data_IF_037540034303
#
_entry.id   IF_037540034303
#
_cell.length_a   1.000
_cell.length_b   1.000
_cell.length_c   1.000
_cell.angle_alpha   90.00
_cell.angle_beta   90.00
_cell.angle_gamma   90.00
#
_symmetry.space_group_name_H-M   'P 1'
#
loop_
_entity.id
_entity.type
_entity.pdbx_description
1 polymer ?
#
# COMPACT_ATOMS: atom_id res chain seq x y z
N UNK A 1 -3.17 17.15 9.25
CA UNK A 1 -2.99 16.28 10.04
C UNK A 1 -4.31 14.76 10.34
N UNK A 2 -4.96 15.48 10.75
CA UNK A 2 -6.04 14.94 11.04
C UNK A 2 -6.74 13.86 9.69
N UNK A 3 -6.99 14.72 8.99
CA UNK A 3 -7.35 14.39 7.79
C UNK A 3 -6.53 13.11 6.77
N UNK A 4 -5.20 13.30 7.08
CA UNK A 4 -4.09 12.80 6.38
C UNK A 4 -4.18 11.11 7.58
N UNK A 5 -4.29 11.46 8.68
CA UNK A 5 -4.29 10.38 9.76
C UNK A 5 -5.60 9.45 9.21
N UNK A 6 -6.59 10.18 8.92
CA UNK A 6 -7.96 9.20 8.62
C UNK A 6 -7.76 8.66 7.42
N UNK A 7 -7.02 9.18 6.59
CA UNK A 7 -6.88 8.64 4.86
C UNK A 7 -6.23 7.65 5.11
N UNK A 8 -4.44 7.73 5.98
CA UNK A 8 -4.40 6.48 6.33
C UNK A 8 -4.83 5.16 6.79
N UNK A 9 -5.22 5.21 7.93
CA UNK A 9 -6.42 4.83 8.73
C UNK A 9 -7.01 3.90 7.34
N UNK A 10 -8.08 4.19 6.81
CA UNK A 10 -8.92 3.91 5.64
C UNK A 10 -8.11 3.22 4.50
N UNK A 11 -7.05 3.62 4.25
CA UNK A 11 -6.48 2.38 3.34
C UNK A 11 -6.14 1.24 4.29
N UNK A 12 -5.25 1.71 5.20
CA UNK A 12 -4.88 0.31 6.12
C UNK A 12 -5.87 -0.67 6.11
N UNK A 13 -7.07 -0.46 6.55
CA UNK A 13 -8.69 -0.74 6.72
C UNK A 13 -8.91 -1.87 5.37
N UNK A 14 -8.90 -1.19 4.80
CA UNK A 14 -9.08 -1.35 2.88
C UNK A 14 -8.33 -2.55 3.03
N UNK A 15 -7.05 -1.79 3.06
CA UNK A 15 -6.03 -3.37 2.88
C UNK A 15 -5.50 -4.50 3.65
N UNK A 16 -6.48 -4.10 4.77
CA UNK A 16 -6.55 -5.28 5.56
C UNK A 16 -8.15 -6.51 5.20
N UNK A 17 -8.85 -5.61 4.72
CA UNK A 17 -9.47 -5.99 4.68
C UNK A 17 -9.87 -7.30 2.76
N UNK A 18 -8.70 -6.42 1.95
CA UNK A 18 -8.60 -7.01 0.88
C UNK A 18 -7.62 -8.29 0.86
N UNK A 19 -6.79 -7.96 1.94
CA UNK A 19 -5.90 -9.25 1.99
C UNK A 19 -6.27 -10.26 3.31
N UNK A 20 -7.63 -10.07 3.98
CA UNK A 20 -8.56 -11.19 4.27
C UNK A 20 -9.54 -12.08 3.60
N UNK A 21 -9.82 -11.47 2.67
CA UNK A 21 -10.79 -12.13 1.03
C UNK A 21 -9.58 -12.65 0.81
N UNK A 22 -8.35 -12.29 0.28
CA UNK A 22 -7.41 -13.18 -0.28
C UNK A 22 -7.14 -14.47 0.42
N UNK A 23 -6.91 -14.33 2.06
CA UNK A 23 -6.54 -15.12 2.51
C UNK A 23 -7.59 -16.09 2.90
N UNK A 24 -9.06 -15.97 2.62
CA UNK A 24 -9.90 -17.33 2.21
C UNK A 24 -9.73 -18.05 0.77
N UNK A 25 -9.32 -17.44 0.04
CA UNK A 25 -8.85 -18.02 -1.61
C UNK A 25 -7.65 -18.30 -1.65
N UNK A 26 -6.79 -18.39 -1.19
CA UNK A 26 -5.58 -19.01 -1.54
C UNK A 26 -5.09 -19.89 -0.58
N UNK A 27 -4.50 -20.72 -1.19
CA UNK A 27 -3.73 -21.78 -0.11
C UNK A 27 -2.54 -21.90 0.76
N UNK A 28 -1.87 -20.77 0.24
CA UNK A 28 -0.85 -20.26 1.23
C UNK A 28 -0.76 -18.94 1.98
N UNK A 29 -1.83 -18.78 3.11
CA UNK A 29 -1.88 -17.79 4.20
C UNK A 29 -0.90 -17.37 4.70
N UNK A 30 0.24 -18.33 5.16
CA UNK A 30 1.41 -17.73 5.43
C UNK A 30 1.96 -16.39 4.65
N UNK A 31 1.90 -17.46 3.94
CA UNK A 31 2.83 -16.32 2.34
C UNK A 31 1.98 -15.06 2.48
N UNK A 32 1.01 -14.87 2.04
CA UNK A 32 -0.07 -13.30 2.00
C UNK A 32 -0.08 -13.01 3.01
N UNK A 33 0.14 -13.23 4.36
CA UNK A 33 0.11 -12.62 5.61
C UNK A 33 1.56 -12.26 5.77
N UNK A 34 2.87 -12.90 5.45
CA UNK A 34 4.20 -12.42 5.36
C UNK A 34 4.42 -11.06 4.40
N UNK A 35 3.86 -11.42 3.17
CA UNK A 35 4.58 -10.53 2.59
C UNK A 35 3.64 -9.47 1.96
N UNK A 36 2.70 -9.47 2.14
CA UNK A 36 1.57 -8.30 2.00
C UNK A 36 1.25 -7.56 2.81
N UNK A 37 0.39 -8.43 3.50
CA UNK A 37 -0.67 -7.92 5.11
C UNK A 37 0.82 -7.15 5.97
N UNK A 38 1.74 -7.77 6.68
CA UNK A 38 3.09 -7.22 7.64
C UNK A 38 3.45 -5.54 7.48
N UNK A 39 4.22 -6.28 6.19
CA UNK A 39 4.66 -4.52 5.59
C UNK A 39 4.04 -3.39 5.31
N UNK A 40 2.42 -3.45 4.28
CA UNK A 40 1.51 -2.75 4.63
C UNK A 40 1.07 -2.48 6.41
N UNK A 41 0.81 -2.95 7.00
CA UNK A 41 0.47 -2.54 8.36
C UNK A 41 1.83 -1.60 8.98
N UNK A 42 2.74 -2.39 8.62
CA UNK A 42 3.92 -1.94 9.47
C UNK A 42 4.14 -0.45 9.05
N UNK A 43 4.01 -0.17 7.55
CA UNK A 43 4.64 1.25 6.92
C UNK A 43 3.30 2.25 7.39
N UNK A 44 2.14 1.80 7.12
CA UNK A 44 0.60 2.55 7.75
C UNK A 44 0.18 2.74 9.52
N UNK A 45 0.51 1.69 9.69
CA UNK A 45 0.34 2.06 11.44
C UNK A 45 1.74 2.57 11.83
N UNK A 46 2.81 2.72 11.68
CA UNK A 46 4.53 3.28 12.27
C UNK A 46 4.05 4.67 11.59
N UNK A 47 3.48 5.19 10.85
CA UNK A 47 3.04 6.46 9.95
C UNK A 47 1.72 6.84 11.17
N UNK A 48 0.73 6.12 11.18
CA UNK A 48 -0.31 6.64 12.27
C UNK A 48 0.33 7.13 13.29
N UNK A 49 1.05 5.79 14.27
CA UNK A 49 1.48 5.92 14.95
C UNK A 49 2.33 7.08 15.71
N UNK A 50 3.20 7.58 14.57
CA UNK A 50 4.18 8.67 14.46
C UNK A 50 3.69 10.30 14.19
N UNK A 51 2.75 10.01 13.49
CA UNK A 51 1.66 11.35 13.71
C UNK A 51 1.01 11.41 14.90
N UNK A 52 0.43 10.42 15.91
CA UNK A 52 -0.35 10.47 16.79
C UNK A 52 0.79 11.33 18.65
N UNK A 53 1.90 10.45 17.88
CA UNK A 53 3.09 10.90 18.79
C UNK A 53 3.82 12.02 18.47
N UNK A 54 3.46 12.98 17.37
CA UNK A 54 3.77 13.86 17.39
C UNK A 54 5.44 14.28 16.46
N UNK A 55 5.70 13.22 16.48
CA UNK A 55 7.29 12.58 16.15
C UNK A 55 7.74 13.41 14.54
N UNK A 56 8.43 14.48 14.62
CA UNK A 56 9.31 14.66 13.40
C UNK A 56 9.44 13.74 12.69
N UNK A 57 9.40 12.69 12.76
CA UNK A 57 9.85 11.78 11.49
C UNK A 57 8.59 11.44 10.76
N UNK A 58 7.42 11.44 11.77
CA UNK A 58 6.05 11.49 11.06
C UNK A 58 5.78 11.71 9.39
N UNK A 59 6.24 12.74 9.25
CA UNK A 59 6.64 13.35 7.60
C UNK A 59 7.03 12.47 6.96
N UNK A 60 8.32 11.89 7.71
CA UNK A 60 9.44 11.19 6.20
C UNK A 60 8.36 9.30 6.32
N UNK A 61 7.61 9.14 7.64
CA UNK A 61 7.00 7.89 7.27
C UNK A 61 5.66 8.24 6.65
N UNK A 62 4.75 9.34 6.72
CA UNK A 62 4.45 9.82 5.52
C UNK A 62 4.42 9.78 4.11
N UNK A 63 5.28 10.25 3.81
CA UNK A 63 6.00 10.34 2.35
C UNK A 63 6.45 8.56 2.16
N UNK A 64 6.82 8.05 2.72
CA UNK A 64 6.92 6.63 2.35
C UNK A 64 6.16 5.58 2.59
N UNK A 65 5.16 5.90 3.21
CA UNK A 65 3.76 5.33 3.21
C UNK A 65 3.42 5.63 2.25
N UNK A 66 3.17 6.97 1.25
CA UNK A 66 2.69 7.59 0.05
C UNK A 66 3.63 6.60 -1.32
N UNK A 67 4.64 6.80 -1.20
CA UNK A 67 5.82 6.39 -2.02
C UNK A 67 5.35 4.61 -2.29
N UNK A 68 4.92 3.86 -1.19
CA UNK A 68 4.88 3.23 -1.22
C UNK A 68 3.47 2.05 -1.28
N UNK A 69 2.77 2.83 -1.56
CA UNK A 69 0.98 3.71 -2.27
C UNK A 69 0.62 3.31 -3.56
N UNK A 70 1.99 4.63 -3.99
CA UNK A 70 2.01 4.98 -5.57
C UNK A 70 2.58 3.46 -6.28
N UNK A 71 3.86 2.97 -5.47
CA UNK A 71 4.52 1.94 -6.86
C UNK A 71 3.46 0.57 -6.19
N UNK A 72 2.37 0.11 -5.22
CA UNK A 72 1.91 -0.88 -5.30
C UNK A 72 0.78 -0.77 -6.32
N UNK A 73 0.04 0.11 -5.78
CA UNK A 73 -1.02 0.68 -6.94
C UNK A 73 -0.59 0.90 -8.53
N UNK A 74 0.06 1.35 -8.11
CA UNK A 74 0.59 2.01 -9.79
C UNK A 74 0.79 0.62 -10.98
N UNK A 75 1.34 -0.21 -9.94
CA UNK A 75 2.22 -1.92 -10.55
C UNK A 75 0.55 -2.67 -10.79
N UNK A 76 -0.52 -2.27 -9.89
CA UNK A 76 -1.66 -3.12 -10.10
C UNK A 76 -2.72 -2.28 -11.09
N UNK A 77 -2.49 -0.87 -11.20
CA UNK A 77 -2.89 -0.15 -12.36
C UNK A 77 -2.45 -0.85 -13.96
N UNK A 78 -0.95 -1.07 -14.26
CA UNK A 78 -0.37 -1.11 -15.21
C UNK A 78 -0.77 -3.11 -15.30
N UNK A 79 -0.49 -3.67 -14.40
CA UNK A 79 -0.82 -5.22 -15.07
C UNK A 79 -2.11 -4.95 -15.09
N UNK A 80 -2.86 -4.49 -14.77
CA UNK A 80 -4.61 -4.23 -14.69
C UNK A 80 -4.65 -3.72 -16.33
N UNK A 81 -4.06 -2.82 -16.51
CA UNK A 81 -4.55 -2.61 -18.05
C UNK A 81 -3.95 -3.26 -19.31
N UNK A 82 -2.42 -3.98 -18.43
CA UNK A 82 -2.06 -4.94 -19.41
C UNK A 82 -2.63 -6.32 -20.06
N UNK A 83 -3.56 -6.23 -18.81
CA UNK A 83 -4.53 -7.90 -18.78
C UNK A 83 -5.82 -7.41 -19.80
N UNK A 84 -6.03 -6.98 -19.34
CA UNK A 84 -7.40 -5.91 -19.87
C UNK A 84 -7.18 -5.56 -21.43
N UNK A 85 -6.32 -5.78 -22.00
CA UNK A 85 -6.03 -6.25 -23.73
C UNK A 85 -6.22 -7.51 -23.82
N UNK A 86 -6.02 -8.56 -23.06
CA UNK A 86 -6.08 -10.13 -23.51
C UNK A 86 -7.26 -10.61 -23.81
N UNK A 87 -8.34 -10.01 -23.25
CA UNK A 87 -9.72 -9.99 -23.57
C UNK A 87 -10.66 -11.29 -23.10
N UNK A 88 -11.80 -11.77 -23.03
CA UNK A 88 -12.28 -12.92 -21.89
C UNK A 88 -12.40 -12.54 -20.60
N UNK A 89 -12.59 -13.18 -20.11
CA UNK A 89 -12.20 -13.34 -18.55
C UNK A 89 -11.29 -12.56 -17.67
N UNK A 90 -10.32 -13.21 -18.55
CA UNK A 90 -8.61 -12.53 -17.89
C UNK A 90 -8.62 -10.83 -18.24
N UNK A 91 -9.52 -10.40 -19.32
CA UNK A 91 -9.73 -8.72 -19.73
C UNK A 91 -10.61 -7.64 -18.48
N UNK A 92 -11.72 -8.92 -18.50
CA UNK A 92 -12.73 -7.98 -17.55
C UNK A 92 -11.51 -8.22 -15.91
N UNK A 93 -11.08 -9.13 -15.61
CA UNK A 93 -10.41 -8.97 -14.20
C UNK A 93 -9.48 -8.22 -13.79
N UNK A 94 -8.50 -7.91 -15.33
CA UNK A 94 -7.57 -6.61 -15.38
C UNK A 94 -8.03 -5.23 -15.75
N UNK A 95 -9.29 -5.40 -15.97
CA UNK A 95 -10.41 -3.85 -15.77
C UNK A 95 -10.68 -3.74 -14.58
N UNK A 96 -11.52 -5.20 -14.21
CA UNK A 96 -11.60 -4.41 -12.57
C UNK A 96 -10.48 -4.18 -11.76
N UNK A 97 -9.19 -4.59 -12.00
CA UNK A 97 -7.88 -4.52 -11.27
C UNK A 97 -7.54 -3.24 -11.29
N UNK A 98 -7.51 -2.26 -12.83
CA UNK A 98 -7.05 -1.41 -12.92
C UNK A 98 -7.86 -0.13 -12.39
N UNK A 99 -9.42 -0.57 -11.99
CA UNK A 99 -9.85 0.77 -11.65
C UNK A 99 -9.95 0.75 -10.18
N UNK A 100 -9.70 -0.34 -9.45
CA UNK A 100 -9.29 -0.49 -8.14
C UNK A 100 -8.14 0.09 -7.45
N UNK A 101 -7.44 -0.19 -8.45
CA UNK A 101 -6.09 0.74 -8.35
C UNK A 101 -5.93 2.08 -8.46
N UNK A 102 -6.83 2.62 -9.55
CA UNK A 102 -6.38 3.81 -10.44
C UNK A 102 -6.72 4.95 -8.82
N UNK A 103 -8.12 4.53 -7.62
CA UNK A 103 -8.12 5.64 -6.68
C UNK A 103 -6.92 5.41 -5.12
N UNK A 104 -6.07 4.39 -5.37
CA UNK A 104 -5.26 4.53 -4.70
C UNK A 104 -3.79 5.21 -5.63
N UNK A 105 -3.91 5.26 -6.41
CA UNK A 105 -2.85 6.14 -6.98
C UNK A 105 -3.24 7.49 -6.94
N UNK A 106 -4.42 8.06 -7.24
CA UNK A 106 -4.37 9.90 -7.13
C UNK A 106 -4.67 9.95 -5.83
N UNK A 107 -4.82 9.14 -4.90
CA UNK A 107 -4.76 9.36 -3.43
C UNK A 107 -2.99 9.75 -3.04
N UNK A 108 -2.16 8.63 -3.57
CA UNK A 108 -0.66 8.56 -3.35
C UNK A 108 -0.32 10.24 -4.14
N UNK A 109 -0.98 10.40 -5.42
CA UNK A 109 -0.05 11.45 -5.81
C UNK A 109 -0.64 13.14 -5.23
N UNK A 110 -1.72 13.01 -4.59
CA UNK A 110 -2.33 14.30 -3.89
C UNK A 110 -1.61 14.53 -2.87
N UNK A 111 -1.58 13.41 -1.80
CA UNK A 111 -1.05 13.46 -0.66
C UNK A 111 1.03 13.30 -0.30
N UNK A 112 1.39 13.01 -1.39
CA UNK A 112 2.55 13.16 -1.86
C UNK A 112 2.76 14.90 -2.22
N UNK A 113 2.16 15.51 -2.67
CA UNK A 113 2.28 17.00 -3.34
C UNK A 113 1.95 17.73 -2.27
N UNK A 114 1.14 17.18 -1.09
CA UNK A 114 0.71 17.94 -0.35
C UNK A 114 1.88 17.93 1.47
N UNK A 115 2.35 16.93 1.14
CA UNK A 115 3.34 16.38 1.95
C UNK A 115 4.67 17.46 1.89
N UNK A 116 5.02 17.04 0.23
CA UNK A 116 6.31 17.78 0.25
C UNK A 116 6.31 19.13 0.26
N UNK A 117 4.92 19.50 -0.11
CA UNK A 117 4.97 21.44 -0.29
C UNK A 117 4.47 21.70 1.06
N UNK A 118 4.54 21.15 2.33
CA UNK A 118 3.83 21.82 3.20
C UNK A 118 5.40 21.03 4.43
N UNK A 119 5.95 20.56 3.68
CA UNK A 119 7.01 19.56 4.77
C UNK A 119 7.81 21.03 5.92
N UNK A 120 8.22 22.18 5.40
CA UNK A 120 8.31 22.88 6.35
C UNK A 120 7.25 23.51 7.48
N UNK A 121 6.55 23.78 7.08
CA UNK A 121 5.10 23.59 8.27
C UNK A 121 5.18 22.77 9.03
N UNK A 122 5.17 22.04 8.53
CA UNK A 122 5.06 20.27 9.33
C UNK A 122 5.85 20.16 10.05
N UNK A 123 7.01 21.23 9.72
CA UNK A 123 8.22 20.72 10.83
C UNK A 123 8.21 21.20 11.92
N UNK A 124 7.71 22.61 12.03
CA UNK A 124 7.04 23.46 13.06
C UNK A 124 5.93 23.16 14.09
N UNK A 125 4.99 22.13 13.18
CA UNK A 125 4.32 21.91 14.39
C UNK A 125 4.80 20.40 15.13
N UNK A 126 5.71 19.55 14.69
CA UNK A 126 6.58 18.71 15.70
C UNK A 126 7.35 18.66 16.67
N UNK A 127 6.78 19.07 17.95
CA UNK A 127 7.80 19.62 18.55
C UNK A 127 8.46 18.46 19.52
N UNK A 128 8.64 17.44 19.18
CA UNK A 128 9.46 16.32 19.96
C UNK A 128 10.37 16.00 19.20
N UNK A 129 11.74 16.85 19.12
CA UNK A 129 12.90 16.55 18.44
C UNK A 129 13.45 15.04 19.06
N UNK A 130 12.90 13.90 18.42
CA UNK A 130 13.31 12.76 19.37
C UNK A 130 14.88 12.59 17.98
N UNK A 131 15.72 12.33 18.09
CA UNK A 131 16.41 12.18 17.44
C UNK A 131 16.59 10.84 16.94
N UNK A 132 15.57 10.28 17.04
CA UNK A 132 15.41 8.86 16.23
C UNK A 132 15.52 9.25 14.61
N UNK A 133 16.41 8.38 13.89
CA UNK A 133 17.19 8.32 13.09
C UNK A 133 16.13 8.17 11.38
N UNK A 134 16.52 9.54 11.00
CA UNK A 134 16.01 9.11 9.32
C UNK A 134 15.65 7.93 8.79
N UNK A 135 16.65 7.62 9.25
CA UNK A 135 17.30 6.21 8.91
C UNK A 135 16.26 4.73 9.05
N UNK A 136 15.46 5.14 10.21
CA UNK A 136 14.07 4.07 10.33
C UNK A 136 13.41 3.94 9.11
N UNK A 137 12.59 5.28 9.12
CA UNK A 137 11.83 5.38 8.29
C UNK A 137 12.16 4.81 6.99
N UNK A 138 13.53 4.83 5.98
CA UNK A 138 14.08 4.02 4.94
C UNK A 138 14.46 2.89 5.23
N UNK A 139 14.80 2.46 6.52
CA UNK A 139 14.65 0.84 6.55
C UNK A 139 13.61 0.34 6.19
N UNK A 140 12.37 0.84 7.09
CA UNK A 140 10.99 0.12 7.26
C UNK A 140 10.51 0.24 5.64
N UNK A 141 10.60 1.21 5.13
CA UNK A 141 10.25 1.21 3.28
C UNK A 141 10.84 0.48 2.99
N UNK A 142 11.94 0.19 2.94
CA UNK A 142 12.84 -0.33 2.27
C UNK A 142 12.72 -2.25 2.24
N UNK A 143 12.20 -2.46 3.67
CA UNK A 143 11.88 -4.11 4.01
C UNK A 143 10.88 -4.07 3.56
N UNK A 144 9.40 -3.18 3.70
CA UNK A 144 8.43 -3.41 2.70
C UNK A 144 8.33 -3.37 1.63
N UNK A 145 9.13 -2.74 0.88
CA UNK A 145 9.45 -2.93 -0.59
C UNK A 145 9.89 -4.21 -1.49
N UNK A 146 11.06 -4.33 -0.20
CA UNK A 146 11.53 -6.32 -0.65
C UNK A 146 10.95 -6.99 -0.52
N UNK A 147 10.00 -6.96 0.61
CA UNK A 147 8.62 -8.12 1.14
C UNK A 147 7.74 -8.06 -0.34
N UNK A 148 7.60 -6.85 -0.96
CA UNK A 148 6.43 -6.83 -1.83
C UNK A 148 7.03 -7.05 -3.01
N UNK A 149 8.07 -6.87 -3.30
CA UNK A 149 8.84 -7.71 -4.55
C UNK A 149 9.20 -9.02 -4.62
N UNK A 150 9.71 -9.69 -2.85
CA UNK A 150 9.77 -11.17 -3.13
C UNK A 150 7.89 -11.67 -3.18
N UNK A 151 7.36 -11.05 -2.77
CA UNK A 151 5.58 -11.75 -2.65
C UNK A 151 5.35 -11.79 -4.62
N UNK A 152 5.77 -10.68 -4.94
CA UNK A 152 5.44 -10.65 -6.49
C UNK A 152 6.50 -11.78 -7.08
N UNK A 153 7.01 -11.82 -6.82
CA UNK A 153 8.26 -12.94 -7.68
C UNK A 153 7.94 -14.46 -6.98
N UNK A 154 7.68 -14.64 -6.02
CA UNK A 154 6.89 -15.97 -5.51
C UNK A 154 5.59 -16.70 -5.54
N UNK A 155 4.95 -15.34 -5.67
CA UNK A 155 3.79 -15.88 -6.15
C UNK A 155 2.76 -15.99 -7.63
N UNK A 156 3.81 -15.84 -8.43
CA UNK A 156 3.59 -15.40 -9.96
C UNK A 156 2.84 -16.94 -10.34
N UNK A 157 2.79 -18.13 -10.04
CA UNK A 157 2.22 -18.87 -10.52
C UNK A 157 0.49 -19.59 -9.69
N UNK A 158 1.11 -18.80 -9.13
CA UNK A 158 -0.67 -18.61 -7.86
C UNK A 158 -1.97 -17.16 -8.41
N UNK A 159 -0.81 -16.40 -8.82
CA UNK A 159 -1.85 -15.05 -9.25
C UNK A 159 -2.70 -15.37 -10.04
N UNK A 160 -2.64 -16.70 -11.27
CA UNK A 160 -3.47 -16.74 -12.16
C UNK A 160 -4.66 -17.79 -11.35
N UNK A 161 -4.59 -18.60 -10.70
CA UNK A 161 -5.32 -19.24 -9.59
C UNK A 161 -6.89 -18.40 -8.76
N UNK A 162 -5.94 -17.63 -8.26
CA UNK A 162 -6.52 -16.30 -7.66
C UNK A 162 -7.46 -15.32 -8.41
N UNK A 163 -6.80 -15.09 -9.54
CA UNK A 163 -7.50 -14.07 -10.17
C UNK A 163 -8.95 -14.70 -10.67
N UNK A 164 -8.70 -16.23 -11.33
CA UNK A 164 -9.87 -17.19 -11.49
C UNK A 164 -11.18 -17.49 -10.25
N UNK A 165 -10.48 -17.49 -9.41
CA UNK A 165 -11.84 -17.84 -8.18
C UNK A 165 -12.15 -16.43 -7.65
N UNK A 166 -11.07 -15.48 -7.60
CA UNK A 166 -11.49 -13.65 -7.37
C UNK A 166 -13.40 -13.95 -8.45
N UNK A 167 -13.07 -14.04 -9.71
CA UNK A 167 -13.66 -13.59 -10.63
C UNK A 167 -14.98 -14.70 -10.16
N UNK A 168 -15.10 -15.98 -10.13
CA UNK A 168 -16.31 -16.81 -9.90
C UNK A 168 -16.40 -16.39 -8.42
N UNK A 169 -16.36 -15.41 -7.76
CA UNK A 169 -16.96 -15.44 -6.80
C UNK A 169 -17.79 -13.96 -6.63
N UNK A 170 -17.55 -12.61 -8.16
CA UNK A 170 -17.85 -11.96 -8.72
C UNK A 170 -19.13 -11.81 -8.58
N UNK A 171 -19.05 -13.53 -10.27
CA UNK A 171 -20.19 -13.30 -10.73
C UNK A 171 -21.41 -14.69 -9.97
#
# INVERSE_FOLDING_TARGET
MVLFTVHICIIAAVGLLLDLITLNLTKEPFLVLSTSTLPSLLIFAGTAYSILKRREVSIYYGIAAMIYLLITCGLGLLSGVGLSSLGGQLGEAGGALAVLSLPGVITAIVWLIILLKKRAAMSEIFTEKTRENKFSAVWVFGLCLFCFILSNIIMEDDKIGFLTRFMELML
#
